data_IF_836968415194
#
_entry.id   IF_836968415194
#
_cell.length_a   1.000
_cell.length_b   1.000
_cell.length_c   1.000
_cell.angle_alpha   90.00
_cell.angle_beta   90.00
_cell.angle_gamma   90.00
#
_symmetry.space_group_name_H-M   'P 1'
#
loop_
_entity.id
_entity.type
_entity.pdbx_description
1 polymer ?
#
# COMPACT_ATOMS: atom_id res chain seq x y z
N UNK A 1 12.16 9.96 12.93
CA UNK A 1 11.63 10.47 11.84
C UNK A 1 10.46 9.07 12.12
N UNK A 2 9.30 9.20 12.78
CA UNK A 2 8.43 8.40 13.16
C UNK A 2 7.38 8.36 11.99
N UNK A 3 8.30 6.87 11.19
CA UNK A 3 7.28 6.13 10.03
C UNK A 3 5.83 5.55 10.72
N UNK A 4 4.84 6.52 10.29
CA UNK A 4 3.11 6.35 11.14
C UNK A 4 2.77 4.63 10.36
N UNK A 5 3.33 4.04 9.36
CA UNK A 5 3.01 2.95 9.23
C UNK A 5 4.24 2.09 8.43
N UNK A 6 4.53 0.72 8.83
CA UNK A 6 5.31 0.39 8.24
C UNK A 6 5.66 0.27 7.21
N UNK A 7 6.74 -0.63 7.18
CA UNK A 7 7.03 -1.42 5.22
C UNK A 7 5.64 -2.26 4.88
N UNK A 8 5.25 -1.78 3.83
CA UNK A 8 3.32 -2.49 3.22
C UNK A 8 3.83 -3.81 3.44
N UNK A 9 4.92 -4.73 3.28
CA UNK A 9 4.93 -5.99 3.88
C UNK A 9 4.04 -6.41 5.34
N UNK A 10 5.29 -5.78 6.25
CA UNK A 10 4.13 -5.86 7.45
C UNK A 10 2.76 -5.42 7.81
N UNK A 11 2.29 -4.49 7.02
CA UNK A 11 0.94 -4.12 7.31
C UNK A 11 0.52 -5.34 6.70
N UNK A 12 0.57 -5.48 5.50
CA UNK A 12 -0.01 -6.61 4.63
C UNK A 12 -0.22 -8.22 5.49
N UNK A 13 1.14 -8.20 6.20
CA UNK A 13 0.95 -9.43 6.99
C UNK A 13 -0.16 -9.53 8.09
N UNK A 14 0.06 -8.30 8.95
CA UNK A 14 -1.37 -7.90 9.99
C UNK A 14 -2.00 -8.02 9.57
N UNK A 15 -2.75 -7.38 8.08
CA UNK A 15 -3.71 -7.00 7.48
C UNK A 15 -4.49 -8.36 6.27
N UNK A 16 -3.78 -9.41 6.69
CA UNK A 16 -3.78 -10.76 5.66
C UNK A 16 -5.34 -11.13 5.65
N UNK A 17 -5.78 -11.18 6.87
CA UNK A 17 -7.33 -11.76 6.77
C UNK A 17 -8.32 -11.04 5.63
N UNK A 18 -8.00 -9.61 5.60
CA UNK A 18 -8.58 -8.16 4.29
C UNK A 18 -8.74 -9.21 3.64
N UNK A 19 -7.47 -9.65 3.20
CA UNK A 19 -7.54 -10.33 1.91
C UNK A 19 -8.06 -11.74 1.33
N UNK A 20 -8.49 -12.32 2.21
CA UNK A 20 -9.53 -13.52 2.20
C UNK A 20 -10.04 -12.95 0.76
N UNK A 21 -11.05 -14.46 0.46
CA UNK A 21 -12.01 -14.58 -0.48
C UNK A 21 -12.23 -13.20 -1.42
N UNK A 22 -11.14 -12.79 -2.41
CA UNK A 22 -11.15 -11.91 -3.16
C UNK A 22 -11.09 -10.64 -2.73
N UNK A 23 -10.62 -10.44 -1.46
CA UNK A 23 -10.63 -8.73 -0.83
C UNK A 23 -9.37 -8.26 -0.83
N UNK A 24 -9.87 -6.87 -0.86
CA UNK A 24 -9.06 -5.47 -1.79
C UNK A 24 -8.37 -4.77 -0.23
N UNK A 25 -7.45 -4.54 -0.12
CA UNK A 25 -6.67 -3.97 0.36
C UNK A 25 -6.46 -2.42 -0.32
N UNK A 26 -6.43 -1.49 0.26
CA UNK A 26 -6.56 -0.43 -0.08
C UNK A 26 -5.63 0.38 1.00
N UNK A 27 -4.35 0.64 0.33
CA UNK A 27 -3.22 1.94 1.39
C UNK A 27 -2.59 2.78 1.23
N UNK A 28 -2.95 4.00 1.49
CA UNK A 28 -2.14 5.10 1.14
C UNK A 28 -0.81 5.23 1.53
N UNK A 29 -0.10 5.47 0.54
CA UNK A 29 1.56 5.68 0.68
C UNK A 29 2.22 7.04 -0.06
N UNK A 30 3.44 7.17 0.46
CA UNK A 30 3.64 8.11 -0.78
C UNK A 30 5.08 7.58 -1.78
N UNK A 31 5.54 8.19 -2.69
CA UNK A 31 6.97 7.25 -3.50
C UNK A 31 7.57 6.14 -2.88
N UNK A 32 8.02 6.26 -2.05
CA UNK A 32 8.87 5.54 -1.42
C UNK A 32 8.24 3.53 -1.33
N UNK A 33 7.32 3.53 -1.68
CA UNK A 33 6.25 2.13 -1.81
C UNK A 33 7.25 1.83 -3.01
N UNK A 34 7.47 1.87 -3.97
CA UNK A 34 8.61 1.30 -5.37
C UNK A 34 9.86 0.48 -5.24
N UNK A 35 10.38 0.95 -3.87
CA UNK A 35 11.62 0.58 -3.62
C UNK A 35 11.47 -0.84 -2.57
N UNK A 36 9.86 -1.43 -2.40
CA UNK A 36 9.73 -2.39 -1.46
C UNK A 36 9.15 -3.70 -2.36
N UNK A 37 9.91 -4.54 -1.90
CA UNK A 37 10.22 -5.72 -2.63
C UNK A 37 8.69 -6.57 -2.09
N UNK A 38 7.48 -6.68 -3.22
CA UNK A 38 6.42 -7.47 -2.57
C UNK A 38 6.46 -9.09 -3.39
N UNK A 39 6.07 -10.09 -2.79
CA UNK A 39 5.29 -10.96 -3.32
C UNK A 39 4.73 -11.67 -2.84
N UNK A 40 3.84 -12.65 -4.21
CA UNK A 40 2.38 -13.25 -3.87
C UNK A 40 1.30 -12.67 -3.93
N UNK A 41 1.50 -10.65 -4.01
CA UNK A 41 0.41 -10.12 -4.19
C UNK A 41 0.39 -9.69 -5.44
N UNK A 42 -0.68 -8.92 -5.72
CA UNK A 42 -0.77 -8.26 -7.08
C UNK A 42 -1.12 -6.63 -6.29
N UNK A 43 -0.23 -5.97 -6.95
CA UNK A 43 -0.57 -4.17 -6.40
C UNK A 43 -0.74 -3.36 -7.99
N UNK A 44 -1.49 -2.66 -7.58
CA UNK A 44 -2.05 -1.40 -8.41
C UNK A 44 -1.90 -0.30 -7.79
N UNK A 45 -0.93 0.91 -8.27
CA UNK A 45 -0.92 1.82 -7.73
C UNK A 45 -1.61 2.87 -8.47
N UNK A 46 -2.50 3.79 -7.97
CA UNK A 46 -3.30 5.38 -8.19
C UNK A 46 -2.85 5.94 -7.84
N UNK A 47 -2.05 6.86 -8.48
CA UNK A 47 -1.53 8.40 -7.85
C UNK A 47 -3.00 9.27 -7.95
N UNK A 48 -2.92 9.87 -6.56
CA UNK A 48 -4.06 11.15 -6.13
C UNK A 48 -3.13 12.13 -5.74
N UNK A 49 -4.34 13.27 -5.97
CA UNK A 49 -3.94 14.93 -5.65
C UNK A 49 -4.50 14.80 -4.16
N UNK A 50 -3.61 15.11 -3.42
CA UNK A 50 -3.93 15.52 -1.95
C UNK A 50 -3.87 16.67 -2.19
N UNK A 51 -4.70 17.74 -1.32
CA UNK A 51 -4.82 19.19 -1.39
C UNK A 51 -3.66 19.34 -0.23
N UNK A 52 -3.30 20.53 -0.37
CA UNK A 52 -2.50 20.55 1.23
C UNK A 52 -1.23 19.94 1.22
N UNK A 53 -0.95 18.95 0.48
CA UNK A 53 0.70 18.01 0.32
C UNK A 53 1.08 18.28 -0.81
N UNK A 54 2.48 18.51 -0.93
CA UNK A 54 3.47 18.64 -2.06
C UNK A 54 4.13 17.51 -2.87
N UNK A 55 4.10 16.53 -1.30
CA UNK A 55 4.26 15.19 -1.90
C UNK A 55 3.69 14.19 -2.33
N UNK A 56 4.11 13.52 -3.76
CA UNK A 56 3.09 12.81 -4.37
C UNK A 56 2.99 11.70 -3.46
N UNK A 57 1.00 10.95 -3.21
CA UNK A 57 0.89 10.45 -3.03
C UNK A 57 -0.17 9.25 -3.68
N UNK A 58 0.01 7.93 -3.17
CA UNK A 58 -0.47 6.88 -4.11
C UNK A 58 -1.45 5.69 -3.38
N UNK A 59 -2.20 5.46 -3.80
CA UNK A 59 -3.21 4.29 -3.36
C UNK A 59 -3.10 3.02 -4.04
N UNK A 60 -2.22 2.57 -3.52
CA UNK A 60 -1.96 1.05 -3.38
C UNK A 60 -3.40 -0.07 -3.32
N UNK A 61 -3.44 -0.33 -4.82
CA UNK A 61 -4.73 -1.56 -4.42
C UNK A 61 -3.95 -2.36 -4.28
N UNK A 62 -4.52 -3.87 -3.05
CA UNK A 62 -3.48 -4.87 -3.23
C UNK A 62 -4.33 -5.82 -2.95
N UNK A 63 -4.11 -6.86 -3.61
CA UNK A 63 -5.01 -8.71 -3.92
C UNK A 63 -3.89 -9.66 -3.54
N UNK A 64 -4.27 -10.77 -3.37
CA UNK A 64 -3.89 -11.91 -3.48
C UNK A 64 -3.20 -12.31 -5.36
N UNK A 65 -2.29 -12.83 -5.11
CA UNK A 65 -1.80 -13.53 -6.87
C UNK A 65 -2.39 -14.57 -6.81
#
# INVERSE_FOLDING_TARGET
>A
TSRAFAEVDKTLKLTQHLLCDNGRYLLMKGDHFSQEAMQGVLMTAHQINVPYVSDDRFLLEIQLG
#
